data_IF_904525912231
#
_entry.id   IF_904525912231
#
_cell.length_a   1.000
_cell.length_b   1.000
_cell.length_c   1.000
_cell.angle_alpha   90.00
_cell.angle_beta   90.00
_cell.angle_gamma   90.00
#
_symmetry.space_group_name_H-M   'P 1'
#
loop_
_entity.id
_entity.type
_entity.pdbx_description
1 polymer ?
#
# COMPACT_ATOMS: atom_id res chain seq x y z
N UNK A 1 24.33 17.39 -0.95
CA UNK A 1 23.55 18.31 -2.55
C UNK A 1 24.14 17.64 -3.97
N UNK A 2 23.61 16.71 -4.38
CA UNK A 2 24.52 15.66 -5.84
C UNK A 2 24.26 17.45 -7.21
N UNK A 3 25.04 17.87 -8.11
CA UNK A 3 24.80 18.02 -8.89
C UNK A 3 25.09 16.96 -10.34
N UNK A 4 24.08 17.12 -11.03
CA UNK A 4 24.32 16.35 -12.33
C UNK A 4 23.86 17.26 -13.55
N UNK A 5 24.49 17.21 -14.46
CA UNK A 5 24.18 17.78 -16.11
C UNK A 5 23.65 16.46 -16.68
N UNK A 6 22.33 16.40 -17.20
CA UNK A 6 22.07 15.78 -17.74
C UNK A 6 21.69 16.35 -19.57
N UNK A 7 22.17 15.29 -20.72
CA UNK A 7 21.85 16.22 -21.78
C UNK A 7 20.27 15.09 -22.10
N UNK A 8 19.88 16.28 -22.52
CA UNK A 8 18.05 16.13 -23.34
C UNK A 8 17.96 15.22 -24.21
N UNK A 9 17.73 14.28 -24.50
CA UNK A 9 17.20 12.52 -25.36
C UNK A 9 16.31 13.24 -26.66
N UNK A 10 16.72 13.96 -27.37
CA UNK A 10 15.74 14.32 -28.84
C UNK A 10 16.40 15.41 -29.48
N UNK A 11 17.04 16.14 -28.82
CA UNK A 11 17.89 17.45 -29.11
C UNK A 11 18.45 17.37 -30.80
N UNK A 12 18.84 16.17 -31.28
CA UNK A 12 19.24 15.79 -33.41
C UNK A 12 18.06 16.04 -33.76
N UNK A 13 18.15 18.19 -33.94
CA UNK A 13 17.45 18.67 -35.29
C UNK A 13 18.44 19.29 -35.74
N UNK A 14 18.77 18.66 -36.74
CA UNK A 14 19.43 19.88 -37.57
C UNK A 14 18.83 21.17 -37.48
N UNK A 15 20.04 22.41 -37.45
CA UNK A 15 19.24 23.78 -37.49
C UNK A 15 18.79 23.65 -39.16
N UNK A 16 18.10 24.74 -39.58
CA UNK A 16 17.78 24.73 -41.11
C UNK A 16 18.91 24.72 -42.06
N UNK A 17 20.17 25.60 -41.42
CA UNK A 17 21.39 25.80 -42.70
C UNK A 17 22.28 25.00 -41.97
N UNK A 18 21.51 23.46 -41.76
CA UNK A 18 22.87 21.86 -41.32
C UNK A 18 23.67 21.99 -40.25
N UNK A 19 23.59 22.70 -39.25
CA UNK A 19 24.41 22.93 -38.35
C UNK A 19 24.23 21.89 -36.95
N UNK A 20 24.40 21.31 -36.07
CA UNK A 20 23.79 19.99 -35.31
C UNK A 20 23.19 21.18 -34.49
N UNK A 21 22.20 20.98 -34.00
CA UNK A 21 21.45 21.79 -33.08
C UNK A 21 22.33 21.98 -31.57
N UNK A 22 22.38 22.95 -30.94
CA UNK A 22 22.98 22.98 -29.78
C UNK A 22 22.50 21.92 -28.55
N UNK A 23 23.54 20.95 -27.71
CA UNK A 23 22.68 20.19 -26.67
C UNK A 23 21.98 20.90 -25.78
N UNK A 24 21.10 20.43 -25.54
CA UNK A 24 20.61 20.94 -24.33
C UNK A 24 20.69 20.38 -23.29
N UNK A 25 21.42 21.18 -22.35
CA UNK A 25 21.42 20.38 -21.07
C UNK A 25 21.01 21.18 -20.13
N UNK A 26 20.46 20.28 -18.89
CA UNK A 26 19.58 20.45 -18.14
C UNK A 26 20.38 20.39 -16.60
N UNK A 27 20.54 21.17 -16.39
CA UNK A 27 21.30 21.31 -14.44
C UNK A 27 20.62 20.72 -13.11
N UNK A 28 20.55 19.57 -12.95
CA UNK A 28 19.99 18.77 -11.91
C UNK A 28 20.76 19.15 -10.27
N UNK A 29 19.78 19.63 -9.47
CA UNK A 29 20.25 19.83 -8.03
C UNK A 29 19.40 18.93 -7.46
N UNK A 30 20.20 18.06 -6.93
CA UNK A 30 19.35 17.02 -6.03
C UNK A 30 19.97 16.89 -4.65
N UNK A 31 19.02 16.87 -3.63
CA UNK A 31 19.24 16.84 -2.74
C UNK A 31 18.62 15.64 -2.05
N UNK A 32 19.44 14.32 -1.81
CA UNK A 32 19.11 13.19 -1.54
C UNK A 32 18.32 13.19 -0.15
N UNK A 33 17.29 12.15 0.19
CA UNK A 33 16.92 12.36 1.23
C UNK A 33 17.73 11.14 2.34
N UNK A 34 18.78 10.01 1.20
CA UNK A 34 19.74 9.72 2.17
C UNK A 34 21.33 9.58 1.09
N UNK A 35 22.01 9.99 1.43
CA UNK A 35 23.23 9.37 0.79
C UNK A 35 24.55 8.19 0.73
N UNK A 36 24.12 7.20 -0.72
CA UNK A 36 24.42 6.15 -0.72
C UNK A 36 25.54 6.09 -0.27
N UNK A 37 26.13 5.38 -0.08
CA UNK A 37 27.88 4.82 0.96
C UNK A 37 27.84 3.57 -0.08
N UNK A 38 29.34 4.67 -1.09
CA UNK A 38 30.04 3.88 -2.15
C UNK A 38 30.26 2.24 -1.74
N UNK A 39 30.90 2.28 -0.57
CA UNK A 39 31.55 1.05 0.06
C UNK A 39 30.33 0.56 0.80
N UNK A 40 28.79 0.52 0.75
CA UNK A 40 27.70 0.19 1.09
C UNK A 40 28.07 -1.76 0.56
N UNK A 41 27.77 -2.38 1.62
CA UNK A 41 27.69 -3.93 0.62
C UNK A 41 26.59 -4.20 -0.01
N UNK A 42 26.80 -4.99 -1.20
CA UNK A 42 25.60 -5.12 -1.94
C UNK A 42 23.97 -5.72 -1.20
N UNK A 43 23.04 -5.49 -1.34
CA UNK A 43 21.63 -5.96 -0.71
C UNK A 43 21.87 -7.51 -1.61
N UNK A 44 21.84 -7.94 -0.14
CA UNK A 44 21.78 -9.43 -0.60
C UNK A 44 20.66 -9.81 -1.44
N UNK A 45 20.87 -11.19 -2.21
CA UNK A 45 19.50 -10.93 -3.01
C UNK A 45 18.70 -11.81 -2.56
N UNK A 46 18.37 -12.47 -1.25
CA UNK A 46 17.70 -12.92 -0.51
C UNK A 46 16.66 -11.35 0.13
N UNK A 47 16.96 -10.44 0.50
CA UNK A 47 16.77 -9.43 0.62
C UNK A 47 15.44 -7.99 -0.34
N UNK A 48 15.21 -8.84 -1.65
CA UNK A 48 15.23 -7.68 -2.93
C UNK A 48 13.58 -8.49 -3.03
N UNK A 49 12.89 -7.72 -3.76
CA UNK A 49 11.57 -8.37 -3.89
C UNK A 49 11.78 -8.95 -5.20
N UNK A 50 12.64 -8.54 -6.52
CA UNK A 50 12.88 -9.15 -7.30
C UNK A 50 14.31 -8.31 -8.10
N UNK A 51 15.01 -8.99 -9.22
CA UNK A 51 15.64 -8.74 -9.84
C UNK A 51 15.90 -8.04 -11.30
N UNK A 52 16.81 -7.76 -12.08
CA UNK A 52 16.58 -7.14 -13.28
C UNK A 52 16.77 -8.71 -13.99
N UNK A 53 16.98 -9.77 -13.76
CA UNK A 53 16.98 -10.90 -14.25
C UNK A 53 15.22 -11.68 -14.29
N UNK A 54 14.61 -10.94 -13.50
CA UNK A 54 13.28 -11.43 -13.43
C UNK A 54 12.31 -10.50 -14.02
N UNK A 55 12.63 -8.72 -14.15
CA UNK A 55 11.89 -8.05 -14.97
C UNK A 55 13.16 -7.36 -15.48
N UNK A 56 13.31 -7.32 -16.67
CA UNK A 56 14.32 -6.43 -17.38
C UNK A 56 13.77 -4.95 -16.77
N UNK A 57 15.35 -4.20 -16.31
CA UNK A 57 15.45 -2.85 -16.40
C UNK A 57 14.46 -1.73 -17.47
N UNK A 58 14.59 -2.36 -18.79
CA UNK A 58 14.13 -1.46 -19.85
C UNK A 58 12.40 -1.74 -19.57
N UNK A 59 11.83 -2.56 -19.10
CA UNK A 59 10.50 -2.74 -18.95
C UNK A 59 9.80 -2.65 -16.97
N UNK A 60 10.93 -3.09 -15.80
CA UNK A 60 10.50 -2.05 -14.69
C UNK A 60 10.33 -0.31 -14.86
N UNK A 61 11.28 0.10 -15.18
CA UNK A 61 11.71 1.41 -15.41
C UNK A 61 10.22 2.30 -15.78
N UNK A 62 9.84 2.12 -16.78
CA UNK A 62 8.77 2.68 -16.78
C UNK A 62 7.46 2.14 -15.98
N UNK A 63 7.51 1.00 -16.14
CA UNK A 63 6.02 0.58 -15.28
C UNK A 63 6.07 1.31 -13.82
N UNK A 64 7.46 1.28 -13.22
CA UNK A 64 7.94 1.70 -11.33
C UNK A 64 7.15 3.58 -11.58
N UNK A 65 7.39 3.95 -12.95
CA UNK A 65 7.27 5.59 -12.73
C UNK A 65 5.50 5.76 -13.12
N UNK A 66 5.24 4.49 -13.64
CA UNK A 66 3.25 4.91 -14.14
C UNK A 66 3.14 4.42 -12.34
N UNK A 67 2.91 3.30 -11.91
CA UNK A 67 2.86 2.87 -10.93
C UNK A 67 2.70 4.19 -9.82
N UNK A 68 4.38 4.25 -9.52
CA UNK A 68 4.66 5.55 -8.44
C UNK A 68 3.52 6.54 -8.45
N UNK A 69 3.81 7.26 -9.91
CA UNK A 69 3.10 8.84 -10.21
C UNK A 69 1.10 8.41 -9.56
N UNK A 70 0.86 7.03 -9.65
CA UNK A 70 -0.67 6.82 -9.72
C UNK A 70 -0.99 6.85 -8.42
N UNK A 71 0.15 5.98 -7.57
CA UNK A 71 -0.30 5.46 -5.94
C UNK A 71 0.80 5.81 -4.98
N UNK A 72 1.27 7.46 -5.67
CA UNK A 72 2.28 8.20 -5.04
C UNK A 72 2.24 8.40 -3.05
N UNK A 73 1.07 8.15 -3.09
CA UNK A 73 0.88 8.62 -1.27
C UNK A 73 0.77 7.47 -0.96
N UNK A 74 0.57 6.51 -1.18
CA UNK A 74 0.51 4.72 -0.36
C UNK A 74 1.65 4.54 -0.48
N UNK A 75 2.90 4.57 -1.87
CA UNK A 75 3.83 4.08 -1.61
C UNK A 75 4.90 4.88 -1.38
N UNK A 76 5.35 6.06 -0.40
CA UNK A 76 5.54 7.13 -0.15
C UNK A 76 5.12 6.58 1.84
N UNK A 77 4.13 6.35 1.94
CA UNK A 77 3.83 5.87 3.39
C UNK A 77 4.57 4.55 3.81
N UNK A 78 4.72 3.29 2.67
CA UNK A 78 5.02 1.86 2.71
C UNK A 78 6.19 2.00 2.65
N UNK A 79 7.37 2.84 2.03
CA UNK A 79 8.79 3.29 2.01
C UNK A 79 9.02 3.83 3.26
N UNK A 80 8.23 4.87 3.32
CA UNK A 80 8.81 5.50 4.60
C UNK A 80 8.88 4.13 5.86
N UNK A 81 7.71 3.51 5.98
CA UNK A 81 7.52 1.98 7.07
C UNK A 81 8.87 1.22 7.01
N UNK A 82 9.44 1.17 5.38
CA UNK A 82 10.22 0.53 5.22
C UNK A 82 11.58 0.92 5.80
N UNK A 83 12.01 1.69 5.32
CA UNK A 83 13.18 2.24 5.76
C UNK A 83 13.22 3.03 6.61
N UNK A 84 12.43 3.35 6.65
CA UNK A 84 12.14 4.55 8.75
C UNK A 84 11.45 4.69 8.92
N UNK A 85 10.86 3.10 10.44
CA UNK A 85 10.11 3.57 10.32
C UNK A 85 9.93 3.70 11.78
N UNK A 86 8.63 4.23 12.10
CA UNK A 86 8.90 5.05 13.63
C UNK A 86 9.29 3.77 14.76
N UNK A 87 9.69 4.76 15.65
CA UNK A 87 9.54 3.68 17.34
C UNK A 87 8.48 2.85 17.49
N UNK A 88 7.57 3.77 17.69
CA UNK A 88 6.17 2.89 18.28
C UNK A 88 5.13 2.18 17.37
N UNK A 89 4.86 1.04 17.34
CA UNK A 89 4.31 0.38 16.34
C UNK A 89 2.86 1.23 16.35
N UNK A 90 2.47 2.28 17.14
CA UNK A 90 0.61 3.13 16.98
C UNK A 90 0.77 3.81 16.05
N UNK A 91 2.31 4.55 16.05
CA UNK A 91 2.68 5.63 14.52
C UNK A 91 2.64 4.40 13.24
N UNK A 92 3.52 3.18 13.53
CA UNK A 92 3.67 2.37 12.39
C UNK A 92 1.99 2.07 12.16
N UNK A 93 1.40 1.73 12.73
CA UNK A 93 -0.04 1.08 12.53
C UNK A 93 -1.03 2.19 11.73
N UNK A 94 -0.93 3.43 12.25
CA UNK A 94 -1.37 4.66 11.53
C UNK A 94 -1.02 4.77 10.39
N UNK A 95 0.41 4.41 9.91
CA UNK A 95 0.73 4.62 8.67
C UNK A 95 0.34 3.57 7.66
N UNK A 96 0.72 2.05 8.08
CA UNK A 96 0.21 0.94 7.33
C UNK A 96 -0.84 1.15 7.08
N UNK A 97 -2.17 1.33 7.77
CA UNK A 97 -3.79 1.41 7.47
C UNK A 97 -3.90 2.53 6.94
N UNK A 98 -3.41 3.68 7.17
CA UNK A 98 -3.50 4.43 5.88
C UNK A 98 -3.09 4.77 4.70
N UNK A 99 -1.67 3.89 4.47
CA UNK A 99 -1.53 3.19 3.36
C UNK A 99 -2.20 2.42 2.08
N UNK A 100 -2.91 1.42 3.28
CA UNK A 100 -3.82 0.44 2.80
C UNK A 100 -5.06 1.31 2.10
N UNK A 101 -5.63 2.09 3.17
CA UNK A 101 -7.05 3.32 2.71
C UNK A 101 -6.77 3.60 1.66
N UNK A 102 -5.49 4.79 1.74
CA UNK A 102 -5.40 5.52 0.49
C UNK A 102 -4.90 4.95 -0.99
N UNK A 103 -3.94 3.49 -1.07
CA UNK A 103 -4.06 2.51 -1.89
C UNK A 103 -5.11 1.91 -2.69
N UNK A 104 -6.45 1.68 -1.71
CA UNK A 104 -7.42 1.23 -2.40
C UNK A 104 -7.98 2.50 -2.91
N UNK A 105 -8.17 3.37 -2.60
CA UNK A 105 -8.87 4.78 -3.59
C UNK A 105 -7.86 4.92 -4.97
N UNK A 106 -6.30 5.20 -4.49
CA UNK A 106 -5.92 5.53 -5.67
C UNK A 106 -5.94 4.13 -6.76
N UNK A 107 -5.82 2.95 -6.32
CA UNK A 107 -6.27 1.61 -7.65
C UNK A 107 -7.73 1.84 -8.15
N UNK A 108 -8.74 2.54 -7.33
CA UNK A 108 -10.24 3.10 -8.25
C UNK A 108 -10.91 1.47 -8.36
N UNK A 109 -10.36 0.96 -7.35
CA UNK A 109 -11.14 -0.59 -6.65
C UNK A 109 -12.94 0.13 -5.80
N UNK A 110 -12.89 0.78 -5.98
CA UNK A 110 -14.05 1.59 -4.76
C UNK A 110 -15.32 1.41 -5.45
N UNK A 111 -15.82 0.15 -5.54
CA UNK A 111 -16.69 -0.53 -5.64
C UNK A 111 -18.09 0.07 -4.64
N UNK A 112 -18.65 0.87 -4.83
CA UNK A 112 -19.86 1.28 -3.64
C UNK A 112 -20.83 -0.14 -3.60
N UNK A 113 -20.60 -0.52 -1.85
CA UNK A 113 -21.49 -1.20 -1.71
C UNK A 113 -22.96 -1.65 -2.06
N UNK A 114 -23.95 -0.57 -2.64
CA UNK A 114 -25.22 -0.30 -2.81
C UNK A 114 -24.75 0.04 -4.66
N UNK A 115 -25.74 -0.15 -5.37
CA UNK A 115 -26.33 0.79 -6.21
C UNK A 115 -26.44 2.31 -6.31
N UNK A 116 -26.41 3.10 -6.46
CA UNK A 116 -26.71 4.55 -6.80
C UNK A 116 -28.03 4.81 -6.26
N UNK A 117 -29.01 3.80 -7.16
CA UNK A 117 -30.30 4.14 -6.85
C UNK A 117 -31.06 3.55 -6.12
N UNK A 118 -30.66 1.89 -5.53
CA UNK A 118 -30.77 1.57 -4.51
C UNK A 118 -30.27 1.95 -3.55
N UNK A 119 -29.03 2.57 -3.34
CA UNK A 119 -28.90 3.44 -1.99
C UNK A 119 -29.66 4.49 -1.79
N UNK A 120 -29.81 5.03 -2.53
CA UNK A 120 -30.72 6.83 -2.62
C UNK A 120 -31.99 6.36 -2.05
N UNK A 121 -32.68 5.34 -2.45
CA UNK A 121 -34.00 4.82 -2.06
C UNK A 121 -34.07 4.74 -0.42
N UNK A 122 -33.09 3.43 -0.14
CA UNK A 122 -33.10 3.04 1.12
C UNK A 122 -32.62 4.30 2.27
N UNK A 123 -31.82 5.30 1.59
CA UNK A 123 -31.38 6.53 2.62
C UNK A 123 -32.51 7.54 2.64
N UNK A 124 -33.41 7.48 1.47
CA UNK A 124 -34.39 8.16 1.69
C UNK A 124 -35.67 7.79 2.36
N UNK A 125 -35.61 6.62 2.14
CA UNK A 125 -36.57 5.83 3.58
C UNK A 125 -35.97 5.92 4.94
N UNK A 126 -34.92 5.89 5.27
CA UNK A 126 -34.30 5.49 6.64
C UNK A 126 -34.69 7.06 6.99
N UNK A 127 -34.53 8.01 6.68
CA UNK A 127 -34.71 9.86 6.62
C UNK A 127 -35.75 9.98 7.19
N UNK A 128 -37.04 9.17 6.52
CA UNK A 128 -38.55 9.58 6.44
C UNK A 128 -39.26 9.36 8.23
N UNK A 129 -37.99 8.16 8.70
CA UNK A 129 -38.53 7.82 9.84
C UNK A 129 -37.55 8.75 11.05
N UNK A 130 -37.18 9.84 10.71
CA UNK A 130 -36.11 10.18 11.78
C UNK A 130 -36.98 12.32 11.67
N UNK A 131 -36.96 12.27 12.72
CA UNK A 131 -37.76 14.14 13.49
C UNK A 131 -36.68 14.50 12.21
N UNK A 132 -37.78 15.61 11.71
CA UNK A 132 -37.20 16.87 10.95
C UNK A 132 -35.80 17.45 11.37
N UNK A 133 -36.19 17.77 12.73
CA UNK A 133 -34.44 18.04 13.46
C UNK A 133 -33.40 17.62 13.69
N UNK A 134 -33.57 16.44 13.04
CA UNK A 134 -32.01 15.58 13.20
C UNK A 134 -31.57 14.96 11.93
N UNK A 135 -32.41 15.16 10.94
CA UNK A 135 -32.41 14.85 9.10
C UNK A 135 -31.36 14.67 8.83
N UNK A 136 -30.59 16.17 9.14
CA UNK A 136 -29.41 16.62 8.51
C UNK A 136 -28.07 15.73 9.13
N UNK A 137 -28.33 15.71 10.17
CA UNK A 137 -27.51 14.84 10.86
C UNK A 137 -26.79 13.53 10.74
N UNK A 138 -28.37 13.08 10.20
CA UNK A 138 -28.07 11.62 10.00
C UNK A 138 -28.08 11.30 8.67
N UNK A 139 -28.77 12.44 7.61
CA UNK A 139 -28.00 12.49 5.89
C UNK A 139 -26.78 12.58 5.94
N UNK A 140 -25.63 13.45 6.72
CA UNK A 140 -24.27 13.50 6.57
C UNK A 140 -23.51 11.88 7.24
N UNK A 141 -24.28 11.71 8.23
CA UNK A 141 -23.65 9.86 8.72
C UNK A 141 -24.00 8.77 7.76
N UNK A 142 -25.19 8.73 6.97
CA UNK A 142 -25.46 7.50 5.76
C UNK A 142 -24.39 8.01 4.59
N UNK A 143 -23.64 6.84 4.89
CA UNK A 143 -22.84 7.28 3.13
C UNK A 143 -23.20 5.58 2.65
N UNK A 144 -22.38 5.74 1.37
CA UNK A 144 -22.34 4.71 0.23
C UNK A 144 -20.54 4.25 0.21
N UNK A 145 -19.82 4.25 1.26
CA UNK A 145 -19.04 4.18 0.96
C UNK A 145 -18.21 2.66 1.71
N UNK A 146 -17.25 2.28 0.89
CA UNK A 146 -17.05 0.73 1.46
C UNK A 146 -16.17 1.38 2.43
N UNK A 147 -16.34 0.21 3.97
CA UNK A 147 -15.81 0.31 5.38
C UNK A 147 -14.25 0.24 5.25
N UNK A 148 -13.47 0.57 6.02
CA UNK A 148 -12.03 0.09 6.33
C UNK A 148 -11.96 -1.41 5.85
N UNK A 149 -12.86 -2.37 6.59
CA UNK A 149 -12.61 -3.69 7.00
C UNK A 149 -12.99 -4.02 4.79
N UNK A 150 -14.02 -3.86 4.41
CA UNK A 150 -14.36 -3.95 2.91
C UNK A 150 -12.94 -3.75 1.83
N UNK A 151 -12.40 -2.26 2.62
CA UNK A 151 -11.08 -2.30 1.79
C UNK A 151 -10.00 -3.39 1.93
N UNK A 152 -9.61 -3.42 3.28
CA UNK A 152 -8.55 -4.47 3.62
C UNK A 152 -8.94 -5.66 2.75
N UNK A 153 -10.13 -6.19 2.65
CA UNK A 153 -10.58 -7.39 1.74
C UNK A 153 -9.92 -7.53 0.33
N UNK A 154 -10.66 -6.20 -0.19
CA UNK A 154 -10.28 -5.74 -1.59
C UNK A 154 -8.94 -5.84 -2.04
N UNK A 155 -7.96 -5.37 -0.90
CA UNK A 155 -6.73 -5.20 -1.19
C UNK A 155 -6.03 -6.61 -1.00
N UNK A 156 -6.77 -7.70 -0.49
CA UNK A 156 -6.12 -8.80 -0.30
C UNK A 156 -6.76 -9.74 -1.85
N UNK A 157 -7.70 -9.76 -1.97
CA UNK A 157 -8.20 -10.24 -3.00
C UNK A 157 -7.48 -10.10 -4.17
N UNK A 158 -7.07 -9.08 -4.53
CA UNK A 158 -6.08 -8.52 -5.67
C UNK A 158 -4.68 -9.62 -6.11
N UNK A 159 -3.68 -9.59 -5.07
CA UNK A 159 -2.46 -10.29 -5.20
C UNK A 159 -2.78 -12.01 -5.68
N UNK A 160 -2.00 -12.63 -5.70
CA UNK A 160 -2.18 -13.88 -6.20
C UNK A 160 -2.15 -14.63 -4.61
N UNK A 161 -3.45 -15.52 -4.59
CA UNK A 161 -4.40 -16.00 -3.89
C UNK A 161 -3.71 -17.09 -2.33
N UNK A 162 -2.88 -17.32 -3.15
CA UNK A 162 -1.77 -18.33 -3.00
C UNK A 162 -0.80 -17.84 -1.83
N UNK A 163 -0.33 -16.97 -2.54
CA UNK A 163 0.81 -15.67 -1.82
C UNK A 163 -0.05 -15.13 -0.69
N UNK A 164 -1.07 -15.01 -0.88
CA UNK A 164 -2.09 -14.22 0.57
C UNK A 164 -2.52 -15.51 1.39
N UNK A 165 -2.20 -16.47 1.22
CA UNK A 165 -2.63 -17.80 2.28
C UNK A 165 -1.39 -18.21 2.56
N UNK A 166 -0.33 -17.88 2.18
CA UNK A 166 1.16 -17.93 2.58
C UNK A 166 1.26 -16.92 3.45
N UNK A 167 1.04 -16.08 3.82
CA UNK A 167 1.43 -14.30 3.99
C UNK A 167 0.93 -14.89 5.34
N UNK A 168 -0.53 -14.92 5.67
CA UNK A 168 -1.84 -15.07 6.52
C UNK A 168 -2.69 -16.25 6.67
N UNK A 169 -3.05 -16.59 8.00
CA UNK A 169 -3.80 -17.66 8.02
C UNK A 169 -5.08 -16.97 7.68
N UNK A 170 -6.05 -16.20 8.04
CA UNK A 170 -7.37 -15.69 8.03
C UNK A 170 -7.56 -13.98 7.78
N UNK A 171 -7.73 -14.04 6.31
CA UNK A 171 -8.26 -12.27 5.73
C UNK A 171 -9.28 -11.77 6.59
N UNK A 172 -10.39 -12.51 7.09
CA UNK A 172 -11.64 -11.94 7.79
C UNK A 172 -10.81 -11.39 9.33
N UNK A 173 -9.87 -12.62 9.97
CA UNK A 173 -10.05 -12.36 11.39
C UNK A 173 -8.74 -10.51 10.99
N UNK A 174 -7.71 -10.68 10.33
CA UNK A 174 -7.04 -10.09 10.30
C UNK A 174 -7.78 -8.37 9.36
N UNK A 175 -8.49 -8.23 9.07
CA UNK A 175 -9.47 -7.10 8.32
C UNK A 175 -10.14 -6.41 9.37
N UNK A 176 -10.71 -7.56 10.51
CA UNK A 176 -11.74 -6.90 11.58
C UNK A 176 -10.80 -6.61 13.07
N UNK A 177 -9.64 -7.40 13.24
CA UNK A 177 -8.88 -6.95 14.20
C UNK A 177 -7.99 -5.19 13.74
N UNK A 178 -7.85 -5.59 12.49
CA UNK A 178 -7.07 -4.03 12.27
C UNK A 178 -7.48 -3.10 12.15
N UNK A 179 -9.09 -3.11 11.28
CA UNK A 179 -9.91 -2.13 11.57
C UNK A 179 -10.35 -1.47 13.37
N UNK A 180 -10.13 -2.84 13.93
CA UNK A 180 -10.55 -2.59 15.18
C UNK A 180 -9.43 -1.77 16.47
N UNK A 181 -8.16 -1.98 15.85
CA UNK A 181 -7.00 -1.54 16.12
C UNK A 181 -7.10 0.03 16.04
N UNK A 182 -6.74 0.12 14.30
CA UNK A 182 -6.88 1.17 13.82
C UNK A 182 -7.91 2.35 14.78
N UNK A 183 -9.16 1.75 14.61
CA UNK A 183 -10.47 2.99 15.68
C UNK A 183 -10.31 2.89 17.32
N UNK A 184 -9.81 1.96 17.91
CA UNK A 184 -9.47 2.36 19.00
C UNK A 184 -8.44 3.29 19.12
N UNK A 185 -7.37 3.16 18.77
CA UNK A 185 -6.16 4.00 18.61
C UNK A 185 -6.42 5.21 18.23
N UNK A 186 -7.32 5.42 17.35
CA UNK A 186 -7.48 6.79 16.16
C UNK A 186 -8.88 8.00 17.09
N UNK A 187 -9.92 6.60 18.35
CA UNK A 187 -10.68 7.58 18.71
C UNK A 187 -10.65 7.38 20.60
N UNK A 188 -9.35 6.35 20.64
CA UNK A 188 -9.10 6.60 22.13
C UNK A 188 -7.83 6.77 22.92
N UNK A 189 -7.21 7.12 21.73
CA UNK A 189 -5.33 7.01 21.47
C UNK A 189 -4.67 5.78 22.12
N UNK A 190 -5.10 4.62 22.31
CA UNK A 190 -5.60 3.38 22.62
C UNK A 190 -5.60 2.39 22.44
N UNK A 191 -4.84 1.00 22.03
CA UNK A 191 -5.55 -0.03 21.36
C UNK A 191 -5.65 -1.52 22.41
N UNK A 192 -6.54 -1.29 23.97
CA UNK A 192 -6.72 -2.20 25.14
C UNK A 192 -6.97 -3.13 24.64
N UNK A 193 -7.59 -3.36 23.54
CA UNK A 193 -7.63 -5.12 23.27
C UNK A 193 -7.52 -5.46 22.06
N UNK A 194 -5.52 -4.96 22.01
CA UNK A 194 -4.71 -5.59 21.41
C UNK A 194 -3.50 -5.55 22.18
N UNK A 195 -3.18 -7.02 22.50
CA UNK A 195 -1.65 -6.95 22.68
C UNK A 195 -0.65 -6.57 21.67
N UNK A 196 0.67 -6.64 22.02
CA UNK A 196 1.70 -5.16 21.42
C UNK A 196 2.23 -6.33 20.23
N UNK A 197 2.29 -7.65 20.41
CA UNK A 197 2.87 -8.99 19.60
C UNK A 197 1.68 -8.83 18.14
N UNK A 198 0.26 -8.76 18.48
CA UNK A 198 -0.63 -8.64 18.03
C UNK A 198 -0.44 -7.37 16.73
N UNK A 199 -0.86 -6.08 17.35
CA UNK A 199 -0.44 -5.01 16.58
C UNK A 199 0.74 -4.85 15.30
N UNK A 200 2.00 -5.17 16.22
CA UNK A 200 2.79 -5.40 15.39
C UNK A 200 2.84 -6.66 14.09
N UNK A 201 2.08 -7.83 13.84
CA UNK A 201 1.25 -8.68 12.96
C UNK A 201 0.65 -7.87 12.54
N UNK A 202 -0.37 -6.80 12.79
CA UNK A 202 -1.37 -6.17 12.00
C UNK A 202 -0.54 -5.27 11.02
N UNK A 203 0.93 -4.63 11.54
CA UNK A 203 1.44 -3.54 10.95
C UNK A 203 1.93 -4.22 9.96
N UNK A 204 2.95 -5.24 10.03
CA UNK A 204 4.04 -6.28 9.01
C UNK A 204 2.82 -7.07 8.37
N UNK A 205 1.83 -7.12 7.96
CA UNK A 205 0.57 -7.78 7.58
C UNK A 205 0.15 -7.10 6.53
N UNK A 206 -0.41 -5.96 7.25
CA UNK A 206 -1.17 -4.84 6.10
C UNK A 206 -0.03 -3.95 5.68
N UNK A 207 1.43 -3.65 5.84
CA UNK A 207 2.50 -3.60 4.92
C UNK A 207 2.78 -4.72 4.03
N UNK A 208 2.80 -5.74 4.13
CA UNK A 208 3.09 -6.99 3.31
C UNK A 208 1.77 -7.03 2.03
N UNK A 209 0.88 -6.63 2.65
CA UNK A 209 -0.52 -6.35 1.71
C UNK A 209 -0.23 -5.92 0.90
N UNK A 210 -0.12 -3.94 1.74
CA UNK A 210 0.48 -3.01 0.39
C UNK A 210 1.42 -3.32 -0.60
N UNK A 211 2.80 -4.10 -0.27
CA UNK A 211 3.77 -4.10 -0.75
C UNK A 211 3.40 -5.20 -2.70
N UNK A 212 2.53 -6.16 -1.73
CA UNK A 212 2.03 -7.35 -2.69
C UNK A 212 1.56 -6.45 -3.90
N UNK A 213 0.01 -5.70 -3.30
CA UNK A 213 -0.36 -5.02 -4.38
C UNK A 213 0.61 -3.89 -5.05
N UNK A 214 1.18 -3.37 -5.07
CA UNK A 214 2.69 -2.61 -5.70
C UNK A 214 3.00 -3.47 -6.63
N UNK A 215 3.44 -4.96 -6.42
CA UNK A 215 4.22 -5.94 -7.17
C UNK A 215 3.17 -6.74 -8.36
N UNK A 216 1.89 -6.44 -7.56
CA UNK A 216 1.23 -6.72 -8.81
C UNK A 216 0.67 -5.62 -9.86
N UNK A 217 0.76 -4.61 -9.37
CA UNK A 217 0.79 -3.30 -10.59
C UNK A 217 1.96 -3.51 -10.87
N UNK A 218 3.13 -3.54 -11.03
CA UNK A 218 4.43 -3.64 -11.52
C UNK A 218 4.22 -5.20 -12.65
N UNK A 219 3.17 -5.96 -12.81
CA UNK A 219 2.88 -6.69 -13.20
C UNK A 219 4.14 -8.18 -13.34
N UNK A 220 4.44 -8.15 -11.88
CA UNK A 220 5.04 -9.79 -11.09
C UNK A 220 4.05 -10.65 -11.10
N UNK A 221 4.47 -11.81 -11.97
CA UNK A 221 4.01 -13.22 -12.56
C UNK A 221 3.39 -13.55 -10.79
N UNK A 222 2.48 -14.56 -10.71
CA UNK A 222 2.03 -14.67 -9.39
C UNK A 222 2.76 -16.52 -8.82
N UNK A 223 3.40 -17.06 -9.62
CA UNK A 223 4.74 -17.55 -9.82
C UNK A 223 5.60 -17.01 -8.46
N UNK A 224 6.03 -15.76 -9.12
CA UNK A 224 7.04 -14.80 -8.50
C UNK A 224 6.55 -14.40 -6.77
N UNK A 225 5.16 -13.92 -6.81
CA UNK A 225 4.20 -13.55 -5.80
C UNK A 225 4.56 -14.68 -4.64
N UNK A 226 4.24 -15.84 -4.78
CA UNK A 226 4.58 -16.80 -3.91
C UNK A 226 5.80 -16.83 -3.45
N UNK A 227 7.28 -16.49 -4.63
CA UNK A 227 8.57 -16.99 -4.22
C UNK A 227 8.83 -15.94 -3.14
N UNK A 228 8.38 -14.99 -3.42
CA UNK A 228 8.56 -13.36 -2.75
C UNK A 228 8.20 -13.63 -1.08
N UNK A 229 6.54 -14.13 -0.96
CA UNK A 229 6.33 -14.31 0.42
C UNK A 229 7.11 -15.54 1.57
N UNK A 230 8.00 -16.46 0.33
CA UNK A 230 8.11 -17.85 1.00
C UNK A 230 9.45 -17.28 1.33
N UNK A 231 10.52 -16.91 0.50
CA UNK A 231 12.00 -16.42 0.46
C UNK A 231 12.51 -15.28 1.27
N UNK A 232 11.95 -14.18 0.99
CA UNK A 232 11.95 -12.76 1.14
C UNK A 232 12.00 -12.94 2.69
N UNK A 233 13.23 -13.01 4.05
CA UNK A 233 13.31 -12.91 5.27
C UNK A 233 12.45 -12.18 6.03
N UNK A 234 11.43 -10.84 5.30
CA UNK A 234 10.83 -10.29 6.10
C UNK A 234 9.48 -10.69 6.50
N UNK A 235 8.75 -11.33 5.01
CA UNK A 235 7.49 -11.96 4.53
C UNK A 235 7.58 -13.04 5.37
N UNK A 236 8.44 -14.14 5.10
CA UNK A 236 8.58 -15.13 6.37
C UNK A 236 8.10 -15.22 7.63
N UNK A 237 8.66 -13.85 8.09
CA UNK A 237 8.87 -13.46 9.55
C UNK A 237 7.05 -13.20 9.58
N UNK A 238 6.96 -11.74 8.88
CA UNK A 238 5.57 -11.85 8.76
C UNK A 238 4.49 -12.97 8.77
N UNK A 239 4.49 -14.13 8.33
CA UNK A 239 3.92 -15.05 8.08
C UNK A 239 3.76 -16.12 9.39
N UNK A 240 4.85 -16.08 9.85
CA UNK A 240 5.29 -16.92 11.11
C UNK A 240 4.59 -15.65 12.31
N UNK A 241 5.04 -14.57 12.34
CA UNK A 241 3.98 -13.85 13.54
C UNK A 241 2.84 -13.46 13.31
N UNK A 242 1.88 -13.46 12.10
CA UNK A 242 0.50 -13.73 11.37
C UNK A 242 -0.21 -15.35 12.35
N UNK A 243 0.90 -15.78 11.86
CA UNK A 243 0.32 -16.83 12.02
C UNK A 243 0.32 -17.24 14.05
N UNK A 244 0.71 -16.69 14.55
CA UNK A 244 1.00 -16.72 16.00
C UNK A 244 0.09 -15.69 16.53
N UNK A 245 -0.14 -14.79 16.34
CA UNK A 245 -0.80 -13.92 16.83
C UNK A 245 -2.23 -13.13 15.79
N UNK A 246 -2.37 -13.80 14.64
CA UNK A 246 -3.76 -13.64 13.84
C UNK A 246 -5.00 -14.53 13.82
N UNK A 247 -4.51 -15.63 14.43
CA UNK A 247 -5.95 -16.60 14.29
C UNK A 247 -7.19 -16.63 15.12
N UNK A 248 -8.42 -16.59 14.29
CA UNK A 248 -9.42 -16.67 14.95
C UNK A 248 -9.34 -17.90 16.45
N UNK A 249 -10.06 -17.05 17.48
CA UNK A 249 -10.06 -18.16 18.33
C UNK A 249 -11.10 -19.59 17.61
N UNK A 250 -11.04 -20.46 18.53
CA UNK A 250 -11.96 -21.38 18.04
C UNK A 250 -13.31 -21.27 17.91
N UNK A 251 -13.61 -20.48 19.20
CA UNK A 251 -15.19 -19.78 19.21
C UNK A 251 -15.77 -19.00 18.47
N UNK A 252 -14.80 -18.14 17.47
CA UNK A 252 -15.64 -17.50 17.09
C UNK A 252 -16.02 -17.98 15.18
N UNK A 253 -15.73 -19.51 14.94
CA UNK A 253 -16.05 -19.91 13.61
C UNK A 253 -17.68 -20.45 14.17
#
# INVERSE_FOLDING_TARGET
MIWLRLEVAGTESALPDGRPAPRWHADVLYSPAALGKHDAKAVDDRRVFFTCESLPFEEIMPRWCEAHGRLKAATNMILGLRYAPASFVENNLLTAVGAAEVLHRSLRIDEKPFPKEEFKAMRDAMLAQVPEEFQDRFRGAIRNDPTLRDRLHALAARPDQDAIALLMPDVGHWARRTTRARNDLAHEGRTPNHPVEELIAIVEVTTAVVILNVLHELGQPAGRQREIVQEHPQLRATSRTASESLIAPRSDL
#
